data_IF_405351587454
#
_entry.id   IF_405351587454
#
_cell.length_a   1.000
_cell.length_b   1.000
_cell.length_c   1.000
_cell.angle_alpha   90.00
_cell.angle_beta   90.00
_cell.angle_gamma   90.00
#
_symmetry.space_group_name_H-M   'P 1'
#
loop_
_entity.id
_entity.type
_entity.pdbx_description
1 polymer ?
#
# COMPACT_ATOMS: atom_id res chain seq x y z
N UNK A 1 23.43 -14.71 19.75
CA UNK A 1 22.79 -14.68 18.37
C UNK A 1 22.63 -13.00 17.94
N UNK A 2 22.53 -13.16 16.70
CA UNK A 2 22.14 -11.61 16.27
C UNK A 2 20.93 -11.23 15.71
N UNK A 3 20.08 -10.24 16.49
CA UNK A 3 18.65 -10.29 15.99
C UNK A 3 18.44 -9.91 14.76
N UNK A 4 17.35 -10.65 14.34
CA UNK A 4 17.53 -10.46 12.89
C UNK A 4 16.41 -9.09 12.40
N UNK A 5 17.04 -8.85 12.01
CA UNK A 5 16.27 -7.42 11.43
C UNK A 5 15.54 -7.51 10.49
N UNK A 6 14.40 -6.23 10.70
CA UNK A 6 13.07 -6.54 9.54
C UNK A 6 14.02 -6.09 8.13
N UNK A 7 13.41 -6.74 7.06
CA UNK A 7 13.70 -6.84 6.02
C UNK A 7 12.75 -5.70 5.10
N UNK A 8 13.20 -4.81 4.21
CA UNK A 8 12.71 -4.02 3.30
C UNK A 8 12.36 -2.56 4.26
N UNK A 9 12.13 -1.63 3.89
CA UNK A 9 12.24 -0.39 4.56
C UNK A 9 10.27 0.37 3.76
N UNK A 10 9.90 0.78 4.32
CA UNK A 10 8.85 1.40 4.13
C UNK A 10 8.23 2.60 4.64
N UNK A 11 8.10 4.40 4.46
CA UNK A 11 7.75 5.04 4.98
C UNK A 11 6.71 5.65 4.47
N UNK A 12 6.05 6.89 4.86
CA UNK A 12 4.86 7.39 4.07
C UNK A 12 5.16 8.70 4.78
N UNK A 13 4.21 9.49 3.85
CA UNK A 13 3.66 11.14 3.78
C UNK A 13 2.33 11.31 3.09
N UNK A 14 1.59 12.22 3.97
CA UNK A 14 0.14 12.47 3.59
C UNK A 14 0.53 13.98 2.91
N UNK A 15 -0.58 14.15 1.67
CA UNK A 15 -0.64 15.26 1.24
C UNK A 15 -2.07 14.91 0.23
N UNK A 16 -2.19 16.40 0.43
CA UNK A 16 -4.28 16.63 0.00
C UNK A 16 -4.98 15.09 -0.05
N UNK A 17 -5.40 14.52 0.87
CA UNK A 17 -6.23 13.41 1.15
C UNK A 17 -5.53 12.10 0.75
N UNK A 18 -4.22 12.08 0.03
CA UNK A 18 -3.49 10.80 -0.48
C UNK A 18 -2.41 10.73 0.67
N UNK A 19 -2.50 9.32 0.85
CA UNK A 19 -1.46 8.70 1.89
C UNK A 19 -0.32 7.71 0.60
N UNK A 20 1.23 8.67 0.72
CA UNK A 20 2.11 8.12 -0.33
C UNK A 20 3.17 7.40 0.05
N UNK A 21 3.29 5.60 0.57
CA UNK A 21 4.20 4.91 0.29
C UNK A 21 5.20 4.80 -0.33
N UNK A 22 6.72 4.95 0.12
CA UNK A 22 7.88 4.31 -0.76
C UNK A 22 8.53 2.81 0.06
N UNK A 23 8.05 2.08 -0.73
CA UNK A 23 8.47 0.97 -0.39
C UNK A 23 9.39 0.20 -0.85
N UNK A 24 10.42 -0.56 -0.18
CA UNK A 24 12.10 -0.73 -0.61
C UNK A 24 11.78 -1.86 0.19
N UNK A 25 11.67 -2.67 -0.76
CA UNK A 25 11.85 -4.56 -0.70
C UNK A 25 12.84 -5.38 -1.00
N UNK A 26 13.38 -6.55 -0.72
CA UNK A 26 11.97 -7.54 -0.61
C UNK A 26 11.30 -7.21 1.02
N UNK A 27 10.32 -7.62 1.36
CA UNK A 27 9.47 -7.46 2.54
C UNK A 27 9.46 -8.65 3.18
N UNK A 28 9.52 -8.75 4.84
CA UNK A 28 9.01 -9.68 5.59
C UNK A 28 7.86 -9.60 6.14
N UNK A 29 7.71 -10.05 7.49
CA UNK A 29 6.18 -9.70 7.93
C UNK A 29 6.64 -8.96 9.12
N UNK A 30 7.79 -8.81 9.35
CA UNK A 30 7.80 -7.54 10.46
C UNK A 30 8.03 -6.68 9.78
N UNK A 31 8.16 -5.86 8.99
CA UNK A 31 8.36 -4.48 8.57
C UNK A 31 7.13 -4.44 8.18
N UNK A 32 6.13 -5.08 7.50
CA UNK A 32 4.70 -5.22 7.58
C UNK A 32 4.11 -4.88 8.77
N UNK A 33 4.46 -5.87 10.25
CA UNK A 33 3.36 -5.39 11.38
C UNK A 33 4.33 -4.36 11.53
N UNK A 34 5.03 -3.81 11.57
CA UNK A 34 5.74 -2.66 11.82
C UNK A 34 5.19 -1.32 11.59
N UNK A 35 4.91 -1.12 10.17
CA UNK A 35 4.26 -0.39 9.29
C UNK A 35 2.61 -0.14 9.95
N UNK A 36 2.54 -1.38 9.63
CA UNK A 36 0.42 -1.43 10.43
C UNK A 36 0.58 -0.69 11.54
N UNK A 37 1.78 -0.80 12.69
CA UNK A 37 1.86 0.02 13.85
C UNK A 37 1.48 1.38 13.90
N UNK A 38 2.85 1.68 12.73
CA UNK A 38 3.16 3.20 13.15
C UNK A 38 2.17 3.90 12.13
N UNK A 39 1.62 3.43 11.59
CA UNK A 39 0.55 4.52 10.76
C UNK A 39 -0.82 4.24 11.04
N UNK A 40 -1.61 3.26 11.73
CA UNK A 40 -2.78 3.21 12.27
C UNK A 40 -2.97 4.47 12.43
N UNK A 41 -2.92 5.15 13.49
CA UNK A 41 -3.04 6.69 13.94
C UNK A 41 -3.17 7.70 12.90
N UNK A 42 -2.57 7.30 11.79
CA UNK A 42 -2.45 8.41 10.70
C UNK A 42 -3.51 8.30 9.87
N UNK A 43 -3.97 7.01 9.71
CA UNK A 43 -4.89 6.45 8.86
C UNK A 43 -5.91 6.86 9.32
N UNK A 44 -6.59 6.36 10.53
CA UNK A 44 -7.19 6.89 11.05
C UNK A 44 -7.90 8.09 11.11
N UNK A 45 -6.82 9.26 11.18
CA UNK A 45 -7.15 10.76 11.05
C UNK A 45 -7.44 11.14 9.52
N UNK A 46 -6.76 10.41 9.21
CA UNK A 46 -7.39 10.52 7.15
C UNK A 46 -8.46 10.47 6.90
N UNK A 47 -9.05 8.79 7.80
CA UNK A 47 -10.16 8.38 7.43
C UNK A 47 -11.55 9.11 7.76
N UNK A 48 -11.38 9.91 9.06
CA UNK A 48 -12.44 10.50 9.77
C UNK A 48 -12.56 11.99 9.10
N UNK A 49 -11.41 12.07 8.10
CA UNK A 49 -11.50 13.95 7.72
C UNK A 49 -11.96 13.55 5.86
N UNK A 50 -12.76 12.25 5.65
CA UNK A 50 -13.61 12.10 4.48
C UNK A 50 -12.77 10.99 3.46
N UNK A 51 -13.44 11.13 2.23
CA UNK A 51 -12.59 9.71 0.96
C UNK A 51 -11.13 10.37 1.05
N UNK A 52 -10.05 9.13 0.67
CA UNK A 52 -8.71 9.05 0.95
C UNK A 52 -8.42 8.52 -0.30
N UNK A 53 -7.19 8.16 -0.50
CA UNK A 53 -6.24 7.36 -1.17
C UNK A 53 -4.89 7.25 -1.31
N UNK A 54 -4.61 5.68 -1.64
CA UNK A 54 -3.35 5.24 -1.12
C UNK A 54 -2.57 5.65 -3.01
N UNK A 55 -1.22 5.66 -2.63
CA UNK A 55 -0.28 5.36 -3.81
C UNK A 55 0.82 4.95 -3.15
N UNK A 56 1.21 3.54 -3.57
CA UNK A 56 2.47 3.01 -3.15
C UNK A 56 3.20 2.78 -4.51
N UNK A 57 4.55 3.21 -3.85
CA UNK A 57 5.65 3.45 -4.70
C UNK A 57 6.64 2.12 -4.32
N UNK A 58 7.00 1.43 -5.45
CA UNK A 58 8.49 0.05 -5.15
C UNK A 58 9.46 0.60 -5.53
N UNK A 59 10.10 -0.07 -4.84
CA UNK A 59 11.74 0.36 -5.37
C UNK A 59 12.46 -0.75 -5.25
N UNK A 60 13.55 -1.13 -5.82
CA UNK A 60 13.98 -2.82 -6.02
C UNK A 60 13.22 -4.08 -5.99
N UNK A 61 12.95 -4.05 -5.39
CA UNK A 61 11.77 -5.48 -5.36
C UNK A 61 10.67 -5.66 -4.70
N UNK A 62 9.53 -6.13 -5.49
CA UNK A 62 8.24 -6.20 -5.07
C UNK A 62 8.01 -7.34 -4.35
N UNK A 63 8.80 -8.23 -3.98
CA UNK A 63 8.50 -9.32 -3.17
C UNK A 63 9.01 -9.89 -1.89
N UNK A 64 7.68 -10.39 -1.40
CA UNK A 64 7.59 -10.75 -0.01
C UNK A 64 7.15 -12.09 0.44
N UNK A 65 7.79 -12.30 2.02
CA UNK A 65 7.47 -13.60 2.35
C UNK A 65 6.14 -13.80 2.63
N UNK A 66 5.79 -15.09 2.28
CA UNK A 66 4.15 -15.86 3.24
C UNK A 66 3.88 -15.18 4.12
N UNK A 67 4.59 -14.63 5.25
CA UNK A 67 4.38 -14.46 6.40
C UNK A 67 3.64 -12.78 6.09
N UNK A 68 4.47 -12.18 5.71
CA UNK A 68 4.52 -10.33 5.00
C UNK A 68 3.24 -10.47 4.10
N UNK A 69 2.85 -11.64 3.56
CA UNK A 69 1.55 -11.92 3.01
C UNK A 69 0.30 -12.11 3.48
N UNK A 70 0.68 -12.72 4.81
CA UNK A 70 -0.39 -12.79 5.47
C UNK A 70 -0.44 -11.79 6.34
N UNK A 71 0.21 -11.03 6.89
CA UNK A 71 0.14 -9.89 7.77
C UNK A 71 -0.89 -8.45 6.89
N UNK A 72 0.00 -8.48 5.32
CA UNK A 72 -0.96 -7.58 4.43
C UNK A 72 -2.60 -7.80 4.57
N UNK A 73 -2.61 -9.46 4.17
CA UNK A 73 -3.88 -9.75 4.29
C UNK A 73 -5.15 -9.65 5.40
N UNK A 74 -4.52 -9.54 6.61
CA UNK A 74 -4.90 -9.04 7.76
C UNK A 74 -4.93 -7.93 7.89
N UNK A 75 -4.39 -6.65 7.91
CA UNK A 75 -4.22 -5.74 7.96
C UNK A 75 -5.92 -5.19 6.68
N UNK A 76 -5.71 -5.86 5.88
CA UNK A 76 -7.07 -5.42 4.59
C UNK A 76 -8.42 -5.81 5.45
N UNK A 77 -7.96 -6.90 6.08
CA UNK A 77 -9.31 -7.36 6.53
C UNK A 77 -9.63 -6.06 7.73
N UNK A 78 -9.16 -5.59 8.52
CA UNK A 78 -9.22 -5.19 9.64
C UNK A 78 -10.01 -3.86 8.98
N UNK A 79 -9.23 -3.34 8.23
CA UNK A 79 -9.70 -2.02 6.69
C UNK A 79 -10.83 -2.15 6.89
N UNK A 80 -11.49 -3.18 6.26
CA UNK A 80 -12.61 -3.55 6.00
C UNK A 80 -13.72 -3.22 6.99
N UNK A 81 -13.42 -3.95 8.18
CA UNK A 81 -14.05 -3.70 9.53
C UNK A 81 -14.64 -2.41 9.74
N UNK A 82 -13.17 -1.67 10.18
CA UNK A 82 -13.14 -0.32 10.85
C UNK A 82 -13.52 0.83 10.32
N UNK A 83 -13.88 0.67 8.53
CA UNK A 83 -14.40 1.62 7.69
C UNK A 83 -12.84 2.55 7.15
N UNK A 84 -11.33 1.87 7.28
CA UNK A 84 -10.11 2.56 6.67
C UNK A 84 -9.84 2.20 5.60
N UNK A 85 -10.80 1.98 4.60
CA UNK A 85 -10.80 1.43 3.34
C UNK A 85 -10.60 2.75 2.57
N UNK A 86 -9.51 3.04 1.80
CA UNK A 86 -9.19 3.68 0.59
C UNK A 86 -10.11 3.72 -0.18
N UNK A 87 -10.14 4.74 -1.20
CA UNK A 87 -11.43 4.93 -2.25
C UNK A 87 -10.65 4.38 -3.33
N UNK A 88 -9.07 4.47 -3.53
CA UNK A 88 -8.44 3.96 -4.70
C UNK A 88 -6.76 3.59 -3.99
N UNK A 89 -6.68 2.92 -4.94
CA UNK A 89 -5.20 1.89 -4.42
C UNK A 89 -4.32 2.07 -5.80
N UNK A 90 -3.46 2.50 -5.94
CA UNK A 90 -2.27 3.18 -6.97
C UNK A 90 -1.28 2.10 -6.69
N UNK A 91 -0.88 1.36 -7.27
CA UNK A 91 0.53 0.59 -7.10
C UNK A 91 1.67 0.96 -8.05
N UNK A 92 2.53 1.68 -8.03
CA UNK A 92 3.74 2.01 -8.87
C UNK A 92 4.70 1.68 -8.62
N UNK A 93 5.19 0.96 -10.02
CA UNK A 93 6.56 0.18 -9.90
C UNK A 93 7.01 -0.04 -11.74
N UNK A 94 8.73 -0.07 -11.42
CA UNK A 94 8.95 0.20 -13.09
C UNK A 94 8.90 -1.24 -13.34
N UNK A 95 8.77 -1.24 -14.59
CA UNK A 95 8.66 -2.53 -15.46
C UNK A 95 9.18 -3.37 -15.31
N UNK A 96 10.34 -3.11 -14.77
CA UNK A 96 11.82 -4.62 -14.78
C UNK A 96 12.21 -4.21 -13.03
N UNK A 97 11.45 -4.16 -12.21
CA UNK A 97 11.64 -4.14 -10.75
C UNK A 97 11.33 -5.65 -10.53
N UNK A 98 12.31 -6.60 -9.28
CA UNK A 98 12.23 -7.51 -9.08
C UNK A 98 10.91 -8.02 -8.54
N UNK A 99 9.81 -9.37 -9.01
CA UNK A 99 9.18 -9.85 -8.39
C UNK A 99 7.77 -9.06 -8.77
N UNK A 100 7.92 -7.84 -9.65
CA UNK A 100 6.54 -7.30 -10.21
C UNK A 100 5.16 -8.32 -10.74
N UNK A 101 6.10 -8.99 -11.96
CA UNK A 101 4.71 -10.17 -12.68
C UNK A 101 4.20 -10.96 -11.46
N UNK A 102 5.15 -11.03 -10.96
CA UNK A 102 4.42 -12.59 -9.72
C UNK A 102 4.07 -11.87 -8.63
N UNK A 103 4.13 -10.67 -8.08
CA UNK A 103 3.74 -9.85 -6.85
C UNK A 103 2.38 -8.97 -7.47
N UNK A 104 2.42 -8.60 -8.65
CA UNK A 104 1.38 -7.34 -8.65
C UNK A 104 -0.12 -7.97 -8.94
N UNK A 105 -0.29 -9.41 -9.62
CA UNK A 105 -1.63 -10.13 -9.64
C UNK A 105 -1.86 -10.65 -7.87
N UNK A 106 -1.06 -10.72 -7.28
CA UNK A 106 -1.69 -11.30 -6.06
C UNK A 106 -2.20 -9.88 -5.10
N UNK A 107 -1.30 -8.79 -5.21
CA UNK A 107 -1.70 -7.59 -4.54
C UNK A 107 -3.08 -6.97 -5.02
N UNK A 108 -3.48 -7.09 -6.28
CA UNK A 108 -4.54 -6.63 -7.23
C UNK A 108 -5.76 -7.64 -6.58
N UNK A 109 -5.54 -8.60 -6.76
CA UNK A 109 -6.65 -10.10 -6.17
C UNK A 109 -7.04 -9.34 -4.51
N UNK A 110 -6.19 -8.94 -3.89
CA UNK A 110 -5.88 -9.06 -2.05
C UNK A 110 -7.53 -7.58 -2.32
N UNK A 111 -7.20 -6.59 -3.31
CA UNK A 111 -8.19 -5.81 -2.79
C UNK A 111 -9.49 -5.54 -3.93
N UNK A 112 -9.64 -7.12 -5.00
CA UNK A 112 -10.77 -7.05 -5.57
C UNK A 112 -12.04 -7.20 -4.46
N UNK A 113 -13.10 -6.81 -4.64
CA UNK A 113 -14.01 -6.67 -4.10
C UNK A 113 -14.64 -5.10 -3.41
N UNK A 114 -13.45 -5.05 -2.62
CA UNK A 114 -13.90 -3.98 -1.66
C UNK A 114 -13.12 -2.27 -2.17
N UNK A 115 -12.02 -2.14 -2.47
CA UNK A 115 -11.47 -1.15 -2.96
C UNK A 115 -10.72 -1.09 -4.31
N UNK A 116 -10.93 -0.32 -5.26
CA UNK A 116 -10.45 -0.20 -6.83
C UNK A 116 -9.05 -0.21 -6.45
N UNK A 117 -8.56 -0.99 -7.46
CA UNK A 117 -6.79 -1.11 -7.30
C UNK A 117 -6.58 -1.20 -9.04
N UNK A 118 -5.30 -0.43 -9.14
CA UNK A 118 -4.70 0.04 -10.42
C UNK A 118 -3.25 0.19 -10.24
N UNK A 119 -2.18 -0.82 -11.51
CA UNK A 119 -0.89 -0.57 -11.93
C UNK A 119 -0.32 0.45 -12.53
N UNK A 120 0.48 0.91 -12.00
CA UNK A 120 1.48 1.94 -12.79
C UNK A 120 2.54 1.90 -13.29
N UNK A 121 3.44 2.33 -13.98
CA UNK A 121 4.54 2.19 -14.67
C UNK A 121 5.13 3.56 -14.24
N UNK A 122 4.58 4.89 -13.84
CA UNK A 122 5.16 5.79 -13.52
C UNK A 122 4.07 6.60 -12.36
N UNK A 123 5.14 7.12 -11.52
CA UNK A 123 4.08 7.67 -10.21
C UNK A 123 3.31 8.87 -10.51
N UNK A 124 3.43 9.55 -12.11
CA UNK A 124 2.81 10.57 -12.32
C UNK A 124 1.86 10.19 -12.81
N UNK A 125 1.53 9.12 -13.71
CA UNK A 125 -0.08 8.64 -13.84
C UNK A 125 -0.51 8.03 -12.81
N UNK A 126 -0.26 7.90 -12.14
CA UNK A 126 -0.98 6.70 -10.25
C UNK A 126 -1.13 8.39 -9.34
N UNK A 127 -0.36 9.09 -9.41
CA UNK A 127 -1.29 10.25 -8.63
C UNK A 127 -2.41 11.13 -9.50
N UNK A 128 -2.31 11.32 -11.06
CA UNK A 128 -3.30 11.64 -11.81
C UNK A 128 -4.32 10.81 -11.22
N UNK A 129 -4.50 9.33 -11.42
CA UNK A 129 -5.62 8.73 -11.21
C UNK A 129 -5.61 9.34 -9.91
N UNK A 130 -5.45 8.76 -9.05
CA UNK A 130 -6.00 8.51 -7.48
C UNK A 130 -6.58 10.05 -7.43
N UNK A 131 -5.87 11.27 -7.84
CA UNK A 131 -6.69 12.47 -7.92
C UNK A 131 -8.03 12.77 -8.41
N UNK A 132 -8.36 11.93 -9.69
CA UNK A 132 -9.36 12.03 -10.69
C UNK A 132 -10.60 11.04 -9.15
N UNK A 133 -9.69 10.13 -9.18
CA UNK A 133 -10.54 9.37 -8.19
C UNK A 133 -11.62 10.25 -6.85
N UNK A 134 -10.40 10.99 -6.29
CA UNK A 134 -11.25 11.43 -5.15
C UNK A 134 -12.19 12.92 -5.42
N UNK A 135 -11.54 13.49 -6.50
CA UNK A 135 -12.60 14.50 -7.15
C UNK A 135 -13.57 13.70 -7.25
N UNK A 136 -14.03 12.70 -7.73
CA UNK A 136 -15.43 12.12 -8.53
C UNK A 136 -15.95 11.37 -6.80
N UNK A 137 -15.46 11.75 -5.93
CA UNK A 137 -15.68 10.97 -4.92
C UNK A 137 -16.42 11.77 -3.84
N UNK A 138 -16.13 13.16 -4.02
CA UNK A 138 -16.61 14.47 -3.29
C UNK A 138 -17.83 14.86 -3.99
#
# INVERSE_FOLDING_TARGET
VIPHAPRGHITAHIADRVLFFESTGPFDGEIVEAVIRAYRPLLQRLADGGPFAHVSTFHRSMLATPAALDAFDHLLGEWRHSGLAPIANAYVAAADIEGRSLMMPIFASVFSGFSPFREFDRFEDAEAWVRQQLATAG
#
